data_IF_941106126593
#
_entry.id   IF_941106126593
#
_cell.length_a   1.000
_cell.length_b   1.000
_cell.length_c   1.000
_cell.angle_alpha   90.00
_cell.angle_beta   90.00
_cell.angle_gamma   90.00
#
_symmetry.space_group_name_H-M   'P 1'
#
loop_
_entity.id
_entity.type
_entity.pdbx_description
1 polymer ?
#
# COMPACT_ATOMS: atom_id res chain seq x y z
N UNK A 1 -1.04 -13.97 -14.13
CA UNK A 1 0.13 -13.09 -13.60
C UNK A 1 0.00 -11.86 -13.37
N UNK A 2 1.06 -11.71 -12.44
CA UNK A 2 1.65 -10.72 -11.76
C UNK A 2 2.12 -9.87 -13.07
N UNK A 3 1.16 -8.67 -13.58
CA UNK A 3 1.65 -7.72 -14.80
C UNK A 3 3.39 -7.29 -14.37
N UNK A 4 4.09 -7.72 -14.88
CA UNK A 4 5.49 -7.67 -14.68
C UNK A 4 6.29 -6.62 -14.98
N UNK A 5 5.09 -5.47 -15.31
CA UNK A 5 5.35 -3.94 -15.33
C UNK A 5 5.35 -3.08 -14.04
N UNK A 6 4.65 -3.87 -12.70
CA UNK A 6 5.32 -3.29 -11.65
C UNK A 6 6.13 -3.78 -10.10
N UNK A 7 7.38 -4.89 -11.68
CA UNK A 7 8.31 -4.62 -11.12
C UNK A 7 9.37 -3.40 -11.22
N UNK A 8 9.45 -3.10 -9.78
CA UNK A 8 10.57 -1.20 -10.03
C UNK A 8 9.46 -0.09 -9.99
N UNK A 9 8.03 -0.07 -9.99
CA UNK A 9 7.52 0.62 -9.47
C UNK A 9 7.99 1.90 -8.66
N UNK A 10 8.01 3.05 -9.60
CA UNK A 10 9.19 4.63 -8.53
C UNK A 10 7.57 5.11 -7.94
N UNK A 11 7.55 5.72 -7.08
CA UNK A 11 7.20 6.14 -6.22
C UNK A 11 7.48 7.66 -5.51
N UNK A 12 6.89 8.56 -5.18
CA UNK A 12 7.29 9.74 -4.75
C UNK A 12 6.49 10.51 -3.49
N UNK A 13 7.08 10.58 -2.54
CA UNK A 13 6.11 11.43 -1.52
C UNK A 13 6.06 13.07 -1.59
N UNK A 14 5.13 13.62 -1.85
CA UNK A 14 4.51 14.95 -1.57
C UNK A 14 4.57 15.80 -0.94
N UNK A 15 4.44 16.57 -0.68
CA UNK A 15 3.45 17.72 0.13
C UNK A 15 2.43 18.38 0.12
N UNK A 16 1.85 17.55 -1.03
CA UNK A 16 0.21 17.90 -0.79
C UNK A 16 -0.63 16.74 0.03
N UNK A 17 -1.66 17.18 1.12
CA UNK A 17 -2.59 16.70 1.51
C UNK A 17 -3.33 15.37 0.73
N UNK A 18 -3.91 14.84 0.90
CA UNK A 18 -5.07 13.68 0.24
C UNK A 18 -6.22 13.80 0.84
N UNK A 19 -6.59 14.00 2.01
CA UNK A 19 -7.45 14.47 3.02
C UNK A 19 -7.11 15.33 3.93
N UNK A 20 -8.75 16.40 4.11
CA UNK A 20 -8.28 16.71 5.66
C UNK A 20 -8.00 16.05 6.63
N UNK A 21 -7.79 16.87 8.05
CA UNK A 21 -7.56 15.70 9.41
C UNK A 21 -9.20 15.63 9.57
N UNK A 22 -9.79 14.44 10.14
CA UNK A 22 -11.02 14.25 10.38
C UNK A 22 -12.07 14.34 9.31
N UNK A 23 -11.22 14.54 8.34
CA UNK A 23 -12.40 14.67 7.00
C UNK A 23 -13.11 13.20 6.82
N UNK A 24 -12.73 13.10 5.50
CA UNK A 24 -13.54 12.48 4.91
C UNK A 24 -12.42 11.13 4.09
N UNK A 25 -11.04 10.88 4.88
CA UNK A 25 -10.02 10.21 4.11
C UNK A 25 -10.32 8.48 4.34
N UNK A 26 -11.06 8.29 5.42
CA UNK A 26 -11.74 6.58 5.73
C UNK A 26 -12.85 6.58 4.66
N UNK A 27 -13.32 7.72 3.73
CA UNK A 27 -14.43 6.80 2.82
C UNK A 27 -14.41 7.34 1.79
N UNK A 28 -15.04 6.35 1.14
CA UNK A 28 -14.51 5.77 -0.73
C UNK A 28 -15.57 7.55 -1.24
N UNK A 29 -15.07 8.65 -1.19
CA UNK A 29 -15.60 9.59 -1.96
C UNK A 29 -14.91 10.74 -2.71
N UNK A 30 -15.38 11.21 -3.55
CA UNK A 30 -15.04 12.10 -4.85
C UNK A 30 -14.48 13.09 -4.36
N UNK A 31 -14.65 13.51 -2.88
CA UNK A 31 -13.68 15.03 -2.90
C UNK A 31 -12.54 14.47 -2.57
N UNK A 32 -11.94 13.22 -1.92
CA UNK A 32 -10.74 12.43 -2.14
C UNK A 32 -9.99 12.36 -3.05
N UNK A 33 -10.16 11.98 -3.79
CA UNK A 33 -9.74 12.02 -5.19
C UNK A 33 -9.71 12.96 -5.68
N UNK A 34 -10.59 14.21 -6.14
CA UNK A 34 -10.20 15.42 -6.20
C UNK A 34 -8.72 16.29 -5.81
N UNK A 35 -8.69 16.08 -4.54
CA UNK A 35 -7.33 16.82 -3.59
C UNK A 35 -6.49 16.10 -4.64
N UNK A 36 -6.29 14.97 -4.61
CA UNK A 36 -5.16 14.03 -5.43
C UNK A 36 -4.55 14.02 -6.54
N UNK A 37 -5.49 14.82 -7.40
CA UNK A 37 -5.59 14.79 -9.17
C UNK A 37 -4.32 15.66 -9.65
N UNK A 38 -4.13 16.80 -8.94
CA UNK A 38 -2.63 17.33 -8.85
C UNK A 38 -1.22 17.11 -8.47
N UNK A 39 -1.45 16.25 -7.58
CA UNK A 39 -0.61 15.54 -7.06
C UNK A 39 0.01 14.16 -8.07
N UNK A 40 -1.32 13.50 -7.86
CA UNK A 40 -0.89 12.60 -9.10
C UNK A 40 -0.07 13.32 -10.69
N UNK A 41 -1.07 14.20 -11.04
CA UNK A 41 -0.48 14.40 -12.48
C UNK A 41 0.64 14.95 -12.70
N UNK A 42 1.16 15.38 -11.84
CA UNK A 42 2.79 16.26 -11.75
C UNK A 42 3.66 15.08 -10.86
N UNK A 43 3.23 13.93 -10.37
CA UNK A 43 4.30 12.66 -9.66
C UNK A 43 4.61 12.43 -11.64
N UNK A 44 3.48 11.92 -12.54
CA UNK A 44 3.33 11.67 -13.48
C UNK A 44 4.26 11.95 -14.13
N UNK A 45 4.31 13.26 -14.74
CA UNK A 45 4.76 14.33 -15.44
C UNK A 45 6.52 14.26 -14.83
N UNK A 46 6.97 13.85 -13.60
CA UNK A 46 8.54 13.35 -13.15
C UNK A 46 8.92 11.59 -13.58
N UNK A 47 7.74 10.98 -13.94
CA UNK A 47 7.97 9.66 -14.19
C UNK A 47 7.61 8.72 -13.37
N UNK A 48 7.07 8.90 -12.36
CA UNK A 48 6.49 8.39 -10.82
C UNK A 48 5.49 7.45 -11.53
N UNK A 49 5.23 5.84 -10.85
CA UNK A 49 4.05 5.37 -11.05
C UNK A 49 2.90 5.86 -9.95
N UNK A 50 3.44 6.55 -8.83
CA UNK A 50 2.37 6.92 -8.01
C UNK A 50 3.34 7.80 -7.11
N UNK A 51 1.67 8.14 -6.22
CA UNK A 51 2.54 9.36 -5.08
C UNK A 51 2.17 8.46 -3.37
N UNK A 52 3.06 8.47 -2.77
CA UNK A 52 2.74 8.61 -1.28
C UNK A 52 2.54 9.78 -0.90
N UNK A 53 1.36 9.92 0.14
CA UNK A 53 0.57 10.34 0.88
C UNK A 53 1.26 10.29 2.38
N UNK A 54 1.30 11.57 3.23
CA UNK A 54 1.55 11.82 4.36
C UNK A 54 0.41 11.90 5.25
N UNK A 55 0.30 12.15 6.59
CA UNK A 55 -0.72 13.01 7.35
C UNK A 55 -0.65 14.26 6.89
N UNK A 56 -1.84 14.96 7.08
CA UNK A 56 -2.18 15.82 6.75
C UNK A 56 -1.61 17.33 8.11
N UNK A 57 -1.65 16.67 9.41
CA UNK A 57 -1.55 17.31 10.32
C UNK A 57 0.43 17.62 10.71
N UNK A 58 0.72 16.58 10.69
CA UNK A 58 2.26 16.67 11.29
C UNK A 58 3.64 16.49 9.95
N UNK A 59 2.85 15.87 8.54
CA UNK A 59 3.67 15.44 7.06
C UNK A 59 4.94 14.51 7.61
N UNK A 60 4.41 13.87 8.54
CA UNK A 60 5.32 12.32 9.43
C UNK A 60 5.52 11.62 9.10
N UNK A 61 3.97 11.07 8.85
CA UNK A 61 3.46 9.29 9.17
C UNK A 61 2.76 9.47 7.82
N UNK A 62 3.20 7.93 7.36
CA UNK A 62 2.67 7.80 6.15
C UNK A 62 1.52 7.08 5.96
N UNK A 63 -0.09 7.58 5.08
CA UNK A 63 -1.17 6.94 5.03
C UNK A 63 -1.19 6.21 3.90
N UNK A 64 -1.28 6.68 2.54
CA UNK A 64 -1.78 5.63 1.92
C UNK A 64 -0.86 5.99 0.47
N UNK A 65 -1.15 5.21 -0.95
CA UNK A 65 -0.23 5.25 -1.92
C UNK A 65 -1.28 5.63 -3.23
N UNK A 66 -1.60 6.69 -3.11
CA UNK A 66 -2.59 7.03 -4.76
C UNK A 66 -3.41 6.66 -4.05
N UNK A 67 -4.49 5.61 -4.83
CA UNK A 67 -5.52 5.09 -4.63
C UNK A 67 -5.61 3.56 -3.49
N UNK A 68 -4.34 3.26 -3.07
CA UNK A 68 -4.23 1.98 -2.36
C UNK A 68 -3.70 1.87 -1.36
N UNK A 69 -3.72 1.31 -0.14
CA UNK A 69 -3.39 1.54 0.77
C UNK A 69 -1.89 0.84 0.71
N UNK A 70 -0.82 1.66 1.85
CA UNK A 70 0.52 1.33 1.95
C UNK A 70 0.59 0.16 2.75
N UNK A 71 1.70 -0.87 2.45
CA UNK A 71 2.55 -1.63 4.17
C UNK A 71 3.84 -2.34 3.94
N UNK A 72 4.24 -2.31 4.51
CA UNK A 72 5.79 -2.50 4.42
C UNK A 72 6.06 -4.16 5.29
N UNK A 73 7.26 -4.91 4.86
CA UNK A 73 7.68 -5.57 5.66
C UNK A 73 9.18 -5.29 6.18
N UNK A 74 9.02 -5.82 7.47
CA UNK A 74 10.20 -5.92 8.26
C UNK A 74 10.49 -7.00 9.92
N UNK A 75 11.37 -7.81 9.97
CA UNK A 75 11.58 -8.35 10.70
C UNK A 75 9.95 -9.53 11.09
N UNK A 76 9.92 -10.19 9.70
CA UNK A 76 8.59 -10.70 9.83
C UNK A 76 7.23 -10.65 10.17
N UNK A 77 7.09 -9.07 10.05
CA UNK A 77 6.07 -8.31 10.60
C UNK A 77 5.46 -7.68 9.35
N UNK A 78 3.59 -7.81 8.92
CA UNK A 78 3.48 -7.02 7.97
C UNK A 78 2.78 -5.87 9.25
N UNK A 79 3.11 -3.91 8.69
CA UNK A 79 3.08 -3.80 8.98
C UNK A 79 1.53 -2.20 8.09
N UNK A 80 0.87 -1.38 8.09
CA UNK A 80 0.15 -1.05 7.94
C UNK A 80 0.19 0.37 8.28
N UNK A 81 -0.52 1.56 7.82
CA UNK A 81 -0.65 2.51 8.45
C UNK A 81 -2.35 2.46 9.33
N UNK A 82 -2.12 3.02 10.58
CA UNK A 82 -3.35 3.57 11.07
C UNK A 82 -4.01 4.88 11.07
N UNK A 83 -4.55 4.84 10.50
CA UNK A 83 -5.54 6.45 10.67
C UNK A 83 -6.59 7.02 10.24
N UNK A 84 -7.67 7.94 10.63
CA UNK A 84 -8.64 8.20 10.53
C UNK A 84 -8.92 8.57 8.95
N UNK A 85 -7.50 9.36 8.47
CA UNK A 85 -7.65 9.34 7.01
C UNK A 85 -7.27 8.49 5.90
N UNK A 86 -6.88 6.60 6.82
CA UNK A 86 -6.90 6.16 5.62
C UNK A 86 -8.31 5.48 5.42
N UNK A 87 -8.35 4.85 3.72
CA UNK A 87 -9.31 4.04 3.57
C UNK A 87 -9.50 2.62 3.96
N UNK A 88 -10.17 2.09 5.14
CA UNK A 88 -10.45 0.74 5.87
C UNK A 88 -10.08 -0.49 4.71
N UNK A 89 -9.30 -1.00 3.66
CA UNK A 89 -9.17 -1.46 2.37
C UNK A 89 -9.84 -2.86 2.99
N UNK A 90 -10.58 -3.45 2.27
CA UNK A 90 -10.84 -5.30 1.98
C UNK A 90 -9.57 -6.03 2.32
N UNK A 91 -9.69 -5.30 0.74
CA UNK A 91 -7.92 -6.14 0.13
C UNK A 91 -7.00 -6.12 1.27
N UNK A 92 -6.49 -4.85 1.91
CA UNK A 92 -5.28 -5.00 3.16
C UNK A 92 -6.05 -5.72 4.12
N UNK A 93 -7.10 -5.72 4.51
CA UNK A 93 -7.81 -6.55 6.00
C UNK A 93 -7.86 -8.24 5.55
N UNK A 94 -7.83 -8.08 4.16
CA UNK A 94 -7.55 -9.93 4.17
C UNK A 94 -5.87 -10.19 3.77
N UNK A 95 -5.28 -9.32 3.62
CA UNK A 95 -3.58 -9.86 3.56
C UNK A 95 -3.20 -9.48 4.81
N UNK A 96 -3.43 -8.95 5.68
CA UNK A 96 -3.79 -9.14 7.24
C UNK A 96 -3.99 -10.33 8.14
N UNK A 97 -4.91 -10.63 7.77
CA UNK A 97 -5.25 -12.12 8.17
C UNK A 97 -4.32 -12.98 7.29
N UNK A 98 -4.08 -13.32 6.39
CA UNK A 98 -3.39 -14.23 5.50
C UNK A 98 -1.67 -13.98 5.16
N UNK A 99 -1.49 -12.96 6.13
CA UNK A 99 0.15 -12.65 7.25
C UNK A 99 0.48 -13.17 7.84
N UNK A 100 -1.12 -13.00 8.93
CA UNK A 100 -1.45 -14.13 10.29
C UNK A 100 -1.19 -15.03 10.18
N UNK A 101 -1.98 -16.19 9.12
CA UNK A 101 -2.09 -17.54 8.63
C UNK A 101 -0.80 -18.05 7.91
N UNK A 102 0.41 -17.49 7.69
CA UNK A 102 1.84 -17.63 7.09
C UNK A 102 2.80 -17.09 8.30
N UNK A 103 2.27 -16.96 9.37
CA UNK A 103 3.08 -16.75 10.79
C UNK A 103 3.65 -15.49 11.19
N UNK A 104 2.93 -14.75 10.63
CA UNK A 104 3.80 -12.95 10.28
C UNK A 104 3.19 -12.41 11.54
N UNK A 105 3.68 -11.42 12.23
CA UNK A 105 3.26 -10.26 13.32
C UNK A 105 2.27 -9.38 12.54
N UNK A 106 1.53 -9.20 12.51
CA UNK A 106 0.49 -7.96 11.67
C UNK A 106 0.53 -7.25 13.08
N UNK A 107 1.00 -5.49 12.54
CA UNK A 107 1.18 -4.37 13.33
C UNK A 107 0.44 -3.48 12.11
N UNK A 108 -0.79 -3.14 12.88
CA UNK A 108 -1.56 -1.42 12.68
C UNK A 108 -0.95 -0.21 13.27
N UNK A 109 0.03 0.74 12.76
CA UNK A 109 -0.16 1.41 14.01
C UNK A 109 0.62 2.84 12.68
N UNK A 110 0.64 3.95 13.37
CA UNK A 110 1.56 5.02 12.79
C UNK A 110 2.88 4.72 12.39
N UNK A 111 3.49 5.14 11.18
CA UNK A 111 4.54 4.91 9.97
C UNK A 111 5.52 6.13 10.09
N UNK A 112 6.33 6.68 10.74
CA UNK A 112 7.08 7.42 10.53
C UNK A 112 7.99 7.19 9.37
N UNK A 113 8.00 8.27 8.32
CA UNK A 113 8.77 8.27 7.29
C UNK A 113 10.01 7.90 7.41
N UNK A 114 10.95 8.20 8.29
CA UNK A 114 12.18 7.70 8.48
C UNK A 114 12.10 6.57 8.69
N UNK A 115 11.11 5.50 9.16
CA UNK A 115 11.03 4.03 8.76
C UNK A 115 11.42 3.75 7.86
N UNK A 116 10.96 4.02 6.52
CA UNK A 116 11.42 3.35 5.57
C UNK A 116 12.16 2.49 4.96
N UNK A 117 13.44 3.24 5.14
CA UNK A 117 14.84 2.78 5.08
C UNK A 117 15.03 1.31 5.60
N UNK A 118 14.59 0.75 6.63
CA UNK A 118 14.21 0.00 7.55
C UNK A 118 13.16 -1.35 6.83
N UNK A 119 12.18 -0.93 5.81
CA UNK A 119 11.74 -2.53 5.35
C UNK A 119 12.44 -3.36 4.10
N UNK A 120 12.42 -4.14 4.56
CA UNK A 120 12.70 -5.34 3.67
C UNK A 120 11.95 -5.06 2.00
N UNK A 121 10.58 -5.37 2.50
CA UNK A 121 9.87 -5.19 1.44
C UNK A 121 8.52 -3.76 1.45
N UNK A 122 8.62 -3.03 0.11
CA UNK A 122 7.33 -2.34 0.30
C UNK A 122 6.08 -2.40 -0.45
N UNK A 123 5.01 -2.06 -0.09
CA UNK A 123 3.89 -2.30 -1.27
C UNK A 123 2.50 -1.85 -1.03
N UNK A 124 1.82 -1.36 -2.25
CA UNK A 124 0.54 -0.63 -2.26
C UNK A 124 -0.28 -1.97 -2.67
N UNK A 125 -1.23 -2.20 -1.86
CA UNK A 125 -2.59 -2.88 -2.10
C UNK A 125 -3.96 -2.60 -1.82
N UNK A 126 -4.39 -2.97 -2.84
CA UNK A 126 -5.72 -2.70 -3.68
C UNK A 126 -7.04 -3.51 -3.97
N UNK A 127 -8.12 -3.40 -4.34
CA UNK A 127 -8.96 -4.55 -5.43
C UNK A 127 -8.35 -4.50 -6.68
N UNK A 128 -8.06 -3.65 -7.75
CA UNK A 128 -7.57 -3.96 -8.75
C UNK A 128 -6.42 -4.32 -9.10
N UNK A 129 -5.61 -4.34 -8.45
CA UNK A 129 -4.00 -5.17 -9.05
C UNK A 129 -3.89 -6.00 -7.35
N UNK A 130 -4.93 -6.18 -6.44
CA UNK A 130 -4.24 -7.08 -5.29
C UNK A 130 -3.07 -6.32 -4.60
N UNK A 131 -2.32 -6.59 -4.84
CA UNK A 131 -0.70 -6.05 -4.41
C UNK A 131 0.44 -5.60 -6.25
N UNK A 132 1.06 -4.38 -5.54
CA UNK A 132 1.67 -3.73 -6.24
C UNK A 132 3.04 -3.68 -5.83
N UNK A 133 4.18 -4.45 -5.97
CA UNK A 133 5.35 -3.63 -5.27
C UNK A 133 6.15 -2.71 -5.36
N UNK A 134 6.38 -1.68 -4.31
CA UNK A 134 7.00 -0.76 -4.44
C UNK A 134 8.90 -0.88 -4.51
N UNK A 135 9.29 -0.82 -5.77
CA UNK A 135 11.14 -1.13 -6.46
C UNK A 135 11.86 0.47 -5.49
N UNK A 136 11.07 1.32 -5.83
CA UNK A 136 11.62 2.65 -4.68
C UNK A 136 10.67 3.56 -4.34
N UNK A 137 11.33 4.60 -3.20
CA UNK A 137 10.61 5.59 -3.33
C UNK A 137 11.60 7.11 -3.27
N UNK A 138 11.15 7.72 -3.82
CA UNK A 138 11.96 9.12 -3.55
C UNK A 138 11.39 10.29 -2.60
N UNK A 139 11.46 10.87 -1.88
CA UNK A 139 11.52 11.78 -1.37
C UNK A 139 11.63 12.78 -1.64
N UNK A 140 10.73 13.81 -1.81
CA UNK A 140 11.23 15.03 -2.82
C UNK A 140 11.51 16.35 -2.31
N UNK A 141 11.22 16.40 -0.60
CA UNK A 141 11.60 17.14 0.54
C UNK A 141 13.27 16.99 0.82
N UNK A 142 13.61 16.26 0.90
CA UNK A 142 14.74 15.31 1.51
C UNK A 142 15.82 15.11 0.71
N UNK A 143 15.00 14.78 -0.73
CA UNK A 143 16.10 14.41 -1.96
C UNK A 143 16.79 12.99 -2.15
N UNK A 144 15.78 11.89 -1.00
CA UNK A 144 16.33 10.61 -0.60
C UNK A 144 15.66 9.92 -1.04
N UNK A 145 16.41 8.39 -1.91
CA UNK A 145 15.78 7.58 -2.56
C UNK A 145 15.92 6.31 -1.31
N UNK A 146 14.30 5.45 -1.66
CA UNK A 146 14.65 4.43 -0.45
C UNK A 146 14.44 3.57 -1.69
N UNK A 147 15.12 2.09 -1.64
CA UNK A 147 15.54 1.17 -3.11
C UNK A 147 14.84 -0.18 -1.92
N UNK A 148 14.32 -0.76 -2.47
CA UNK A 148 13.64 -1.99 -2.06
C UNK A 148 13.95 -3.32 -3.10
N UNK A 149 14.40 -3.12 -4.17
CA UNK A 149 15.47 -4.25 -5.08
C UNK A 149 14.13 -3.86 -6.54
N UNK A 150 15.05 -4.94 -6.97
CA UNK A 150 14.13 -4.98 -8.85
C UNK A 150 13.39 -6.22 -8.90
N UNK A 151 13.18 -6.59 -8.03
CA UNK A 151 12.23 -8.06 -7.83
C UNK A 151 11.19 -7.81 -6.85
N UNK A 152 9.92 -8.69 -7.20
CA UNK A 152 9.06 -8.79 -6.45
C UNK A 152 9.52 -9.28 -5.05
N UNK A 153 9.24 -8.84 -3.51
CA UNK A 153 9.53 -9.13 -2.39
C UNK A 153 9.20 -10.51 -2.16
N UNK A 154 9.88 -11.64 -1.54
CA UNK A 154 8.94 -12.77 -1.36
C UNK A 154 7.76 -13.08 -0.54
N UNK A 155 7.59 -12.50 0.40
CA UNK A 155 6.85 -12.15 1.60
C UNK A 155 5.07 -11.42 0.74
N UNK A 156 5.27 -10.68 -0.39
CA UNK A 156 4.41 -9.89 -1.49
C UNK A 156 3.96 -10.82 -2.20
N UNK A 157 4.93 -11.70 -2.66
CA UNK A 157 4.62 -12.78 -3.54
C UNK A 157 3.88 -13.81 -3.16
N UNK A 158 3.96 -14.15 -1.65
CA UNK A 158 3.21 -15.27 -1.00
C UNK A 158 1.72 -14.68 -0.61
N UNK A 159 2.37 -13.52 -0.15
CA UNK A 159 0.41 -13.01 0.14
C UNK A 159 -0.42 -13.08 -0.91
N UNK A 160 0.20 -12.38 -2.23
CA UNK A 160 -0.40 -11.94 -3.73
C UNK A 160 -1.17 -13.14 -3.89
N UNK A 161 -0.04 -14.86 -4.10
CA UNK A 161 -0.31 -15.80 -4.63
C UNK A 161 -1.71 -16.43 -3.79
N UNK A 162 -1.59 -16.21 -2.37
CA UNK A 162 -2.43 -17.25 -1.52
C UNK A 162 -3.69 -16.60 -1.90
N UNK A 163 -3.47 -15.12 -1.57
CA UNK A 163 -5.40 -14.47 -1.83
C UNK A 163 -5.63 -14.46 -3.41
N UNK A 164 -5.36 -14.65 -4.58
CA UNK A 164 -5.60 -14.90 -5.87
C UNK A 164 -5.95 -16.48 -5.92
N UNK A 165 -5.34 -17.14 -5.39
CA UNK A 165 -5.28 -18.78 -4.68
C UNK A 165 -7.25 -18.88 -4.50
N UNK A 166 -7.34 -18.11 -3.30
CA UNK A 166 -8.34 -18.09 -2.23
C UNK A 166 -9.44 -17.79 -3.34
N UNK A 167 -9.36 -16.71 -4.08
CA UNK A 167 -10.57 -15.61 -4.77
C UNK A 167 -10.78 -16.82 -6.19
N UNK A 168 -9.35 -17.44 -7.13
CA UNK A 168 -10.14 -18.40 -8.08
C UNK A 168 -10.22 -19.58 -7.54
N UNK A 169 -10.71 -19.82 -6.44
CA UNK A 169 -11.10 -21.52 -5.94
C UNK A 169 -9.74 -22.63 -5.58
N UNK A 170 -8.38 -21.92 -6.11
CA UNK A 170 -7.26 -22.99 -6.63
C UNK A 170 -6.97 -23.09 -4.94
N UNK A 171 -7.55 -22.79 -4.19
CA UNK A 171 -7.09 -23.55 -2.55
C UNK A 171 -8.33 -22.86 -1.99
N UNK A 172 -8.09 -24.14 -0.57
CA UNK A 172 -9.37 -23.92 0.75
C UNK A 172 -9.38 -22.61 0.84
N UNK A 173 -10.64 -21.71 1.20
CA UNK A 173 -11.09 -20.79 2.08
C UNK A 173 -11.35 -21.10 3.12
N UNK A 174 -10.24 -21.08 3.69
CA UNK A 174 -10.14 -21.11 4.85
C UNK A 174 -11.76 -20.11 6.32
N UNK A 175 -11.20 -18.92 5.46
CA UNK A 175 -11.98 -17.99 6.37
C UNK A 175 -13.75 -17.62 5.77
N UNK A 176 -13.88 -18.35 5.11
CA UNK A 176 -15.41 -18.38 3.90
C UNK A 176 -15.90 -16.85 3.07
N UNK A 177 -14.66 -16.63 2.72
CA UNK A 177 -14.55 -15.54 1.79
C UNK A 177 -15.15 -15.42 0.69
N UNK A 178 -15.10 -16.64 0.11
CA UNK A 178 -16.02 -16.69 -1.15
C UNK A 178 -17.31 -17.35 -1.63
N UNK A 179 -17.95 -17.00 -1.67
CA UNK A 179 -19.19 -17.07 -2.06
C UNK A 179 -19.57 -17.65 -3.31
N UNK A 180 -19.83 -18.87 -3.73
CA UNK A 180 -20.35 -19.47 -4.75
C UNK A 180 -21.74 -19.49 -5.12
N UNK A 181 -21.72 -18.62 -6.47
CA UNK A 181 -23.21 -18.06 -6.96
C UNK A 181 -23.90 -19.21 -8.10
N UNK A 182 -24.67 -20.03 -7.72
CA UNK A 182 -25.17 -20.48 -8.84
C UNK A 182 -26.25 -20.28 -9.70
#
# INVERSE_FOLDING_TARGET
EIPLRLVGSEMCIRDRDRAAPRGTGDVKVGGNYAASLMSGEHGHELGYASIMYLDATEHKYIEECGAANFFGIKNNTYITPKSNSVLPSITNKSLRQLAQDLGLKVEERHIPVDELPTFEECGACGTAAVISPIGSIYDMDTKQTYTYGDEVGKVSLQLYTLLQDIQYGRTEDKHNWCTIVM
#
